data_IF_926942959168
#
_entry.id   IF_926942959168
#
_cell.length_a   1.000
_cell.length_b   1.000
_cell.length_c   1.000
_cell.angle_alpha   90.00
_cell.angle_beta   90.00
_cell.angle_gamma   90.00
#
_symmetry.space_group_name_H-M   'P 1'
#
loop_
_entity.id
_entity.type
_entity.pdbx_description
1 polymer ?
#
# COMPACT_ATOMS: atom_id res chain seq x y z
N UNK A 1 21.20 -9.60 -7.96
CA UNK A 1 20.00 -9.32 -8.65
C UNK A 1 19.02 -8.41 -8.04
N UNK A 2 19.16 -7.19 -7.60
CA UNK A 2 18.29 -6.95 -6.08
C UNK A 2 16.89 -6.37 -7.28
N UNK A 3 15.68 -6.91 -7.09
CA UNK A 3 14.62 -6.89 -7.39
C UNK A 3 13.87 -5.97 -7.12
N UNK A 4 13.92 -4.78 -8.36
CA UNK A 4 13.53 -3.33 -8.34
C UNK A 4 12.05 -3.44 -7.55
N UNK A 5 10.89 -4.43 -7.30
CA UNK A 5 10.11 -4.32 -6.97
C UNK A 5 9.84 -4.43 -5.67
N UNK A 6 10.67 -4.70 -4.71
CA UNK A 6 10.60 -4.72 -3.52
C UNK A 6 10.43 -3.35 -2.64
N UNK A 7 12.09 -2.86 -3.12
CA UNK A 7 12.47 -1.51 -2.65
C UNK A 7 11.20 -0.10 -3.22
N UNK A 8 10.67 -0.08 -3.99
CA UNK A 8 9.36 0.88 -4.45
C UNK A 8 8.22 0.58 -3.34
N UNK A 9 8.08 -0.74 -3.05
CA UNK A 9 7.03 -0.67 -1.98
C UNK A 9 6.95 -0.35 -0.88
N UNK A 10 8.72 -0.43 -0.36
CA UNK A 10 9.18 0.13 0.85
C UNK A 10 8.81 1.50 1.03
N UNK A 11 9.10 2.24 -0.48
CA UNK A 11 8.75 3.32 -0.55
C UNK A 11 7.51 4.13 -0.33
N UNK A 12 6.80 3.30 -1.29
CA UNK A 12 5.22 3.76 -1.41
C UNK A 12 4.60 3.94 0.26
N UNK A 13 5.13 2.20 1.40
CA UNK A 13 4.65 2.25 2.78
C UNK A 13 5.28 3.42 3.43
N UNK A 14 6.70 4.13 3.03
CA UNK A 14 7.35 5.01 3.87
C UNK A 14 6.69 6.57 3.84
N UNK A 15 5.97 6.52 2.40
CA UNK A 15 5.05 7.93 2.25
C UNK A 15 4.34 7.73 3.11
N UNK A 16 3.66 6.78 2.61
CA UNK A 16 2.12 6.37 3.21
C UNK A 16 1.84 6.56 4.59
N UNK A 17 3.04 6.03 4.96
CA UNK A 17 3.47 5.99 6.69
C UNK A 17 3.79 7.49 7.28
N UNK A 18 4.22 8.49 6.65
CA UNK A 18 4.16 9.76 6.45
C UNK A 18 2.89 10.83 6.33
N UNK A 19 2.18 10.59 5.59
CA UNK A 19 1.22 11.09 5.11
C UNK A 19 -0.53 10.39 6.72
N UNK A 20 -0.20 9.30 7.48
CA UNK A 20 -1.16 8.84 8.08
C UNK A 20 -0.76 8.57 9.66
N UNK A 21 -1.46 8.04 10.56
CA UNK A 21 -0.83 7.39 11.37
C UNK A 21 -0.42 6.29 11.48
N UNK A 22 0.16 5.91 12.27
CA UNK A 22 1.18 4.58 12.83
C UNK A 22 -0.52 3.81 13.15
N UNK A 23 -1.27 3.94 13.41
CA UNK A 23 -2.33 3.41 14.20
C UNK A 23 -3.06 2.94 12.81
N UNK A 24 -3.42 3.72 11.85
CA UNK A 24 -3.88 3.65 10.69
C UNK A 24 -3.19 3.12 9.44
N UNK A 25 -2.13 2.83 9.64
CA UNK A 25 -1.10 2.41 8.71
C UNK A 25 -1.24 0.60 9.05
N UNK A 26 -0.79 0.65 10.55
CA UNK A 26 -0.97 -0.61 11.00
C UNK A 26 -2.24 -1.51 10.84
N UNK A 27 -3.29 -0.72 10.94
CA UNK A 27 -4.67 -1.57 10.59
C UNK A 27 -4.40 -1.44 9.16
N UNK A 28 -4.89 -0.91 8.13
CA UNK A 28 -5.07 -0.89 6.79
C UNK A 28 -4.35 -1.23 5.97
N UNK A 29 -2.68 -0.92 6.16
CA UNK A 29 -1.45 -1.15 5.18
C UNK A 29 -1.12 -2.37 5.53
N UNK A 30 -0.42 -2.63 6.99
CA UNK A 30 0.16 -3.83 7.42
C UNK A 30 -0.44 -5.50 6.98
N UNK A 31 -1.74 -5.81 6.40
CA UNK A 31 -2.42 -6.49 6.30
C UNK A 31 -2.24 -6.78 4.43
N UNK A 32 -1.88 -5.50 3.98
CA UNK A 32 -1.82 -5.74 2.76
C UNK A 32 -0.31 -6.59 2.41
N UNK A 33 -0.89 -7.75 1.39
CA UNK A 33 0.62 -7.58 0.12
C UNK A 33 0.81 -7.39 -0.73
N UNK A 34 1.99 -7.15 -1.28
CA UNK A 34 2.44 -6.48 -2.19
C UNK A 34 2.50 -7.84 -3.17
N UNK A 35 1.61 -7.68 -4.55
CA UNK A 35 1.58 -8.68 -5.07
C UNK A 35 2.37 -8.61 -6.24
N UNK A 36 2.15 -7.25 -7.06
CA UNK A 36 3.64 -7.06 -8.43
C UNK A 36 3.18 -5.55 -8.57
N UNK A 37 4.49 -4.87 -8.82
CA UNK A 37 4.37 -3.44 -9.37
C UNK A 37 5.05 -3.66 -11.03
N UNK A 38 4.07 -2.86 -11.91
CA UNK A 38 4.05 -2.54 -12.84
C UNK A 38 4.38 -1.13 -13.57
N UNK A 39 5.08 -0.71 -14.63
CA UNK A 39 5.87 0.67 -14.92
C UNK A 39 4.39 1.72 -14.57
N UNK A 40 3.24 1.76 -14.60
CA UNK A 40 2.35 2.10 -13.97
C UNK A 40 1.61 1.69 -13.45
N UNK A 41 1.25 0.94 -12.36
CA UNK A 41 0.41 0.46 -11.73
C UNK A 41 1.32 -0.67 -10.48
N UNK A 42 0.39 -0.58 -9.31
CA UNK A 42 0.79 -0.94 -8.19
C UNK A 42 -0.44 -2.21 -7.95
N UNK A 43 0.18 -3.40 -7.45
CA UNK A 43 -1.33 -4.46 -7.45
C UNK A 43 -1.15 -4.98 -5.87
N UNK A 44 -1.59 -4.72 -5.59
CA UNK A 44 -1.38 -4.83 -3.79
C UNK A 44 -3.01 -5.74 -3.62
N UNK A 45 -2.73 -6.85 -2.67
CA UNK A 45 -3.50 -7.88 -2.16
C UNK A 45 -3.67 -7.23 -0.84
N UNK A 46 -5.69 -7.25 -0.60
CA UNK A 46 -5.54 -7.25 0.40
C UNK A 46 -6.51 -8.37 0.93
N UNK A 47 -6.55 -8.50 2.52
CA UNK A 47 -7.78 -9.81 3.10
C UNK A 47 -8.81 -9.66 2.48
N UNK A 48 -9.86 -8.66 2.38
CA UNK A 48 -10.98 -8.30 2.53
C UNK A 48 -11.61 -7.13 1.58
N UNK A 49 -12.75 -7.44 1.14
CA UNK A 49 -13.18 -6.16 -0.17
C UNK A 49 -13.32 -4.75 0.88
N UNK A 50 -13.53 -5.08 2.04
CA UNK A 50 -13.73 -3.77 2.78
C UNK A 50 -12.57 -3.03 2.83
N UNK A 51 -11.55 -3.42 3.15
CA UNK A 51 -10.39 -2.68 2.80
C UNK A 51 -10.37 -2.05 1.63
N UNK A 52 -10.45 -2.44 0.22
CA UNK A 52 -10.36 -2.14 -0.77
C UNK A 52 -10.82 -0.57 -0.69
N UNK A 53 -12.39 -1.02 -0.45
CA UNK A 53 -13.69 -0.34 -0.55
C UNK A 53 -13.33 1.31 0.78
N UNK A 54 -12.26 0.77 1.80
CA UNK A 54 -11.60 2.14 2.47
C UNK A 54 -10.57 2.54 1.99
N UNK A 55 -9.49 2.00 1.45
CA UNK A 55 -8.59 2.38 0.86
C UNK A 55 -8.90 2.80 -0.17
N UNK A 56 -10.06 2.78 -1.06
CA UNK A 56 -10.37 3.67 -2.14
C UNK A 56 -11.13 5.01 -1.90
N UNK A 57 -11.73 4.97 -0.25
CA UNK A 57 -12.27 6.05 -0.06
C UNK A 57 -11.29 7.30 0.71
N UNK A 58 -10.46 6.59 1.82
CA UNK A 58 -10.50 7.65 2.62
C UNK A 58 -8.44 7.71 1.97
N UNK A 59 -7.78 7.46 1.27
CA UNK A 59 -6.32 6.84 0.87
C UNK A 59 -6.04 7.12 -0.72
N UNK A 60 -7.09 7.00 -1.01
CA UNK A 60 -6.63 7.15 -2.85
C UNK A 60 -6.09 8.32 -2.99
N UNK A 61 -6.66 9.46 -2.23
CA UNK A 61 -6.02 10.66 -2.61
C UNK A 61 -4.15 10.78 -2.73
N UNK A 62 -3.67 9.89 -1.39
CA UNK A 62 -2.19 9.55 -0.88
C UNK A 62 -1.42 8.68 -1.30
N UNK A 63 -2.63 7.48 -2.57
CA UNK A 63 -2.04 6.32 -3.60
C UNK A 63 -1.73 6.84 -4.61
#
# INVERSE_FOLDING_TARGET
MTTLDDNLWEKCRTKIRNEISEESYNTWFQPINFDSITETKLILSVPNTFYKDCLEQNYLDII
#
